data_IF_898132462413
#
_entry.id   IF_898132462413
#
_cell.length_a   1.000
_cell.length_b   1.000
_cell.length_c   1.000
_cell.angle_alpha   90.00
_cell.angle_beta   90.00
_cell.angle_gamma   90.00
#
_symmetry.space_group_name_H-M   'P 1'
#
loop_
_entity.id
_entity.type
_entity.pdbx_description
1 polymer ?
#
# COMPACT_ATOMS: atom_id res chain seq x y z
N UNK A 1 3.91 -31.36 3.97
CA UNK A 1 3.58 -30.19 3.73
C UNK A 1 3.75 -28.81 4.20
N UNK A 2 3.82 -29.08 6.21
CA UNK A 2 4.43 -28.04 6.67
C UNK A 2 5.48 -27.32 6.13
N UNK A 3 6.85 -27.81 5.47
CA UNK A 3 8.08 -27.47 5.24
C UNK A 3 7.12 -26.42 3.78
N UNK A 4 6.23 -26.61 2.92
CA UNK A 4 6.06 -26.01 1.84
C UNK A 4 4.71 -24.61 2.25
N UNK A 5 4.09 -24.82 3.48
CA UNK A 5 3.20 -23.56 4.12
C UNK A 5 4.16 -22.90 5.09
N UNK A 6 4.93 -23.23 5.42
CA UNK A 6 6.59 -22.45 6.58
C UNK A 6 7.11 -21.79 5.37
N UNK A 7 7.75 -22.03 4.19
CA UNK A 7 8.81 -21.37 2.63
C UNK A 7 7.52 -20.47 2.36
N UNK A 8 6.39 -20.48 2.27
CA UNK A 8 4.83 -19.80 1.81
C UNK A 8 5.20 -18.57 2.72
N UNK A 9 4.54 -18.95 4.22
CA UNK A 9 4.32 -17.90 5.15
C UNK A 9 5.55 -17.05 5.22
N UNK A 10 6.85 -17.20 4.83
CA UNK A 10 8.51 -17.05 5.27
C UNK A 10 8.07 -15.73 3.60
N UNK A 11 7.99 -16.28 2.35
CA UNK A 11 7.73 -15.43 1.06
C UNK A 11 6.73 -14.20 1.74
N UNK A 12 5.58 -14.74 1.93
CA UNK A 12 4.56 -13.40 2.73
C UNK A 12 5.48 -12.45 3.21
N UNK A 13 5.81 -12.92 4.28
CA UNK A 13 6.62 -11.90 4.85
C UNK A 13 7.62 -11.21 4.94
N UNK A 14 8.47 -11.64 3.60
CA UNK A 14 8.94 -10.86 3.03
C UNK A 14 8.65 -9.74 1.94
N UNK A 15 7.65 -10.43 1.49
CA UNK A 15 6.51 -9.51 0.63
C UNK A 15 5.96 -8.47 1.47
N UNK A 16 5.61 -8.58 2.36
CA UNK A 16 4.79 -7.25 3.20
C UNK A 16 5.93 -6.32 3.90
N UNK A 17 7.31 -6.97 4.25
CA UNK A 17 8.21 -6.16 4.33
C UNK A 17 8.67 -5.56 3.28
N UNK A 18 8.80 -5.42 1.91
CA UNK A 18 9.37 -4.70 0.97
C UNK A 18 7.97 -4.19 0.14
N UNK A 19 6.66 -4.57 0.67
CA UNK A 19 5.01 -3.86 0.38
C UNK A 19 5.68 -2.22 1.52
N UNK A 20 5.56 -2.60 2.52
CA UNK A 20 6.18 -1.37 3.99
C UNK A 20 6.96 -0.41 3.24
N UNK A 21 8.07 -0.26 2.59
CA UNK A 21 9.25 0.09 1.85
C UNK A 21 8.74 0.74 0.91
N UNK A 22 7.58 0.11 0.28
CA UNK A 22 6.89 0.91 -0.63
C UNK A 22 6.00 1.97 -0.48
N UNK A 23 5.22 1.69 0.90
CA UNK A 23 4.68 2.66 1.38
C UNK A 23 5.45 3.76 1.52
N UNK A 24 6.25 3.79 1.98
CA UNK A 24 7.15 4.84 2.47
C UNK A 24 7.95 5.98 1.12
N UNK A 25 8.16 5.04 0.14
CA UNK A 25 8.45 5.67 -1.03
C UNK A 25 7.53 6.61 -1.87
N UNK A 26 6.05 6.08 -1.62
CA UNK A 26 4.98 6.90 -2.15
C UNK A 26 5.09 7.95 -1.42
N UNK A 27 4.82 7.68 -0.07
CA UNK A 27 4.69 9.20 0.84
C UNK A 27 5.67 10.27 0.47
N UNK A 28 6.92 9.58 0.54
CA UNK A 28 8.11 10.45 -0.03
C UNK A 28 7.99 10.90 -1.25
N UNK A 29 7.18 10.71 -2.12
CA UNK A 29 7.14 11.24 -3.84
C UNK A 29 5.75 12.28 -3.45
N UNK A 30 4.96 11.84 -2.74
CA UNK A 30 3.70 12.93 -2.35
C UNK A 30 3.96 14.13 -2.05
N UNK A 31 5.46 13.92 -0.96
CA UNK A 31 5.75 15.51 0.08
C UNK A 31 6.27 15.94 -0.71
N UNK A 32 6.99 15.35 -2.08
CA UNK A 32 7.91 15.95 -3.23
C UNK A 32 6.40 16.96 -4.10
N UNK A 33 5.42 16.39 -4.62
CA UNK A 33 4.53 17.25 -4.79
C UNK A 33 3.97 18.07 -4.05
N UNK A 34 3.96 18.12 -2.45
CA UNK A 34 2.92 19.20 -1.69
C UNK A 34 4.46 20.25 -2.04
N UNK A 35 5.61 19.84 -1.63
CA UNK A 35 6.93 21.01 -1.60
C UNK A 35 6.53 21.72 -3.01
N UNK A 36 6.36 21.29 -4.39
CA UNK A 36 5.97 21.79 -5.47
C UNK A 36 4.59 22.54 -5.87
N UNK A 37 3.84 22.61 -5.42
CA UNK A 37 2.38 23.07 -5.09
C UNK A 37 2.73 24.15 -4.23
N UNK A 38 3.19 24.21 -3.18
CA UNK A 38 3.84 25.49 -1.87
C UNK A 38 4.43 25.95 -2.49
N UNK A 39 5.25 25.56 -3.34
CA UNK A 39 6.31 26.75 -4.07
C UNK A 39 5.38 27.34 -5.08
N UNK A 40 4.72 26.67 -6.05
CA UNK A 40 3.57 27.28 -6.64
C UNK A 40 3.03 28.06 -6.17
N UNK A 41 2.34 28.26 -5.26
CA UNK A 41 1.44 29.04 -4.24
C UNK A 41 2.07 30.55 -4.07
N UNK A 42 3.13 29.97 -3.55
CA UNK A 42 4.04 31.26 -2.96
C UNK A 42 3.84 32.13 -4.23
N UNK A 43 4.86 31.51 -5.25
CA UNK A 43 4.81 32.44 -6.50
C UNK A 43 3.68 33.20 -7.05
N UNK A 44 2.95 32.75 -6.76
CA UNK A 44 1.22 33.05 -7.58
C UNK A 44 1.04 34.17 -6.02
N UNK A 45 1.65 34.11 -4.81
CA UNK A 45 1.08 35.13 -4.02
C UNK A 45 2.21 36.18 -4.05
N UNK A 46 3.37 36.17 -4.32
CA UNK A 46 4.18 37.51 -4.42
C UNK A 46 3.50 38.57 -5.19
N UNK A 47 3.64 40.02 -4.79
CA UNK A 47 2.95 41.04 -5.85
C UNK A 47 4.25 40.75 -6.59
N UNK A 48 4.03 40.56 -8.14
CA UNK A 48 5.07 40.77 -9.54
C UNK A 48 5.52 42.01 -9.83
N UNK A 49 5.43 42.92 -9.39
CA UNK A 49 5.30 44.31 -9.97
C UNK A 49 6.62 44.81 -9.71
N UNK A 50 7.76 43.58 -8.69
CA UNK A 50 9.08 44.27 -8.63
C UNK A 50 9.85 43.31 -9.42
N UNK A 51 9.51 42.29 -10.10
CA UNK A 51 10.15 41.24 -10.92
C UNK A 51 10.15 41.60 -12.55
N UNK A 52 11.48 41.85 -12.99
CA UNK A 52 11.35 41.70 -14.63
C UNK A 52 10.66 40.74 -15.26
N UNK A 53 9.25 40.87 -15.61
CA UNK A 53 8.68 39.24 -16.58
C UNK A 53 9.04 37.96 -16.80
N UNK A 54 10.47 38.54 -17.73
CA UNK A 54 11.28 37.19 -17.83
C UNK A 54 11.45 36.42 -16.40
N UNK A 55 12.00 36.84 -15.47
CA UNK A 55 12.52 35.99 -14.50
C UNK A 55 11.03 35.49 -13.52
N UNK A 56 9.79 36.12 -13.51
CA UNK A 56 8.66 35.02 -13.03
C UNK A 56 8.71 34.20 -14.12
N UNK A 57 8.61 34.36 -15.33
CA UNK A 57 8.07 33.69 -16.61
C UNK A 57 8.76 31.94 -16.42
N UNK A 58 10.11 32.06 -16.33
CA UNK A 58 10.94 31.34 -15.66
C UNK A 58 10.86 30.54 -14.65
N UNK A 59 10.63 30.78 -13.40
CA UNK A 59 10.43 30.54 -12.71
C UNK A 59 9.13 29.73 -12.00
N UNK A 60 8.38 30.51 -12.91
CA UNK A 60 6.87 29.76 -13.12
C UNK A 60 7.49 27.94 -13.82
N UNK A 61 7.89 28.31 -14.52
CA UNK A 61 7.58 27.28 -15.64
C UNK A 61 8.83 25.94 -15.11
N UNK A 62 9.71 26.37 -14.37
CA UNK A 62 10.84 25.97 -13.46
C UNK A 62 9.95 24.64 -12.52
N UNK A 63 9.11 25.47 -12.04
CA UNK A 63 8.37 24.88 -10.39
C UNK A 63 7.20 24.29 -11.38
N UNK A 64 6.93 24.57 -12.34
CA UNK A 64 5.35 23.47 -13.19
C UNK A 64 6.13 22.09 -13.86
N UNK A 65 7.52 22.18 -13.58
CA UNK A 65 8.43 20.88 -14.72
C UNK A 65 8.65 20.75 -13.03
N UNK A 66 8.91 20.90 -12.03
CA UNK A 66 9.47 20.15 -10.69
C UNK A 66 8.07 19.35 -10.56
N UNK A 67 7.09 20.27 -10.51
CA UNK A 67 5.83 19.81 -9.99
C UNK A 67 5.61 18.57 -10.98
N UNK A 68 5.72 18.03 -12.29
CA UNK A 68 5.24 17.52 -13.41
C UNK A 68 5.96 16.23 -13.03
N UNK A 69 7.06 16.13 -13.01
CA UNK A 69 8.67 14.86 -12.51
C UNK A 69 7.86 14.52 -10.66
N UNK A 70 7.95 15.45 -10.13
CA UNK A 70 6.68 15.23 -9.03
C UNK A 70 5.83 13.83 -8.71
N UNK A 71 4.80 14.48 -9.93
CA UNK A 71 4.04 13.88 -10.29
C UNK A 71 3.38 12.75 -11.04
N UNK A 72 5.05 12.43 -11.76
CA UNK A 72 5.66 11.12 -12.88
C UNK A 72 6.08 10.23 -11.73
N UNK A 73 7.10 10.80 -10.62
CA UNK A 73 7.73 9.71 -10.21
C UNK A 73 6.51 9.20 -8.42
N UNK A 74 5.47 9.61 -8.61
CA UNK A 74 4.64 9.25 -7.66
C UNK A 74 3.88 8.22 -8.08
N UNK A 75 3.79 8.47 -9.92
CA UNK A 75 2.26 7.12 -10.33
C UNK A 75 3.60 6.03 -10.40
N UNK A 76 4.68 6.36 -10.48
CA UNK A 76 6.24 4.73 -10.74
C UNK A 76 5.77 4.49 -9.25
N UNK A 77 5.52 4.96 -8.25
CA UNK A 77 5.73 4.49 -6.58
C UNK A 77 4.76 3.98 -6.51
N UNK A 78 3.48 4.49 -6.86
CA UNK A 78 2.40 3.62 -6.46
C UNK A 78 1.76 2.61 -7.63
N UNK A 79 2.66 2.49 -8.96
CA UNK A 79 2.75 1.07 -9.60
C UNK A 79 3.35 0.17 -9.07
N UNK A 80 4.34 0.06 -8.35
CA UNK A 80 5.51 -0.33 -7.42
C UNK A 80 4.67 -1.24 -6.40
N UNK A 81 3.76 -0.32 -5.56
CA UNK A 81 3.00 -0.38 -4.26
C UNK A 81 1.67 -1.38 -5.18
N UNK A 82 1.48 -1.01 -6.04
CA UNK A 82 0.37 -1.96 -6.96
C UNK A 82 0.79 -3.25 -7.12
N UNK A 83 1.68 -3.61 -7.52
CA UNK A 83 2.48 -4.56 -7.72
C UNK A 83 2.96 -5.52 -6.44
N UNK A 84 3.47 -4.77 -5.56
CA UNK A 84 4.03 -5.40 -4.27
C UNK A 84 2.42 -5.87 -3.77
N UNK A 85 1.66 -5.62 -3.75
CA UNK A 85 0.25 -5.80 -3.56
C UNK A 85 -0.21 -6.98 -3.70
N UNK A 86 -0.30 -6.96 -5.54
CA UNK A 86 -0.88 -8.27 -6.24
C UNK A 86 0.46 -9.79 -6.18
N UNK A 87 1.91 -9.49 -5.53
CA UNK A 87 2.64 -10.84 -5.44
C UNK A 87 1.81 -10.84 -4.15
N UNK A 88 1.67 -10.60 -2.68
CA UNK A 88 1.00 -10.86 -1.65
C UNK A 88 -0.04 -11.02 -1.58
N UNK A 89 -1.22 -10.81 -2.26
CA UNK A 89 -2.53 -11.55 -3.22
C UNK A 89 -2.36 -12.89 -3.59
N UNK A 90 -1.41 -13.06 -4.68
CA UNK A 90 -0.54 -14.05 -5.40
C UNK A 90 -0.24 -14.97 -4.33
N UNK A 91 0.84 -14.48 -3.63
CA UNK A 91 1.46 -15.47 -2.24
C UNK A 91 -0.20 -16.17 -1.58
N UNK A 92 -0.84 -15.00 -0.79
CA UNK A 92 -1.69 -15.33 0.12
C UNK A 92 -2.79 -16.94 -0.57
N UNK A 93 -3.20 -16.36 -2.15
CA UNK A 93 -3.83 -17.39 -3.26
C UNK A 93 -3.68 -18.92 -2.98
N UNK A 94 -2.13 -18.57 -3.23
CA UNK A 94 -1.46 -19.93 -3.37
C UNK A 94 -1.63 -20.72 -2.04
N UNK A 95 -0.98 -20.47 -0.49
CA UNK A 95 -1.49 -20.21 0.26
C UNK A 95 -2.34 -20.95 0.66
N UNK A 96 -3.86 -20.58 0.63
CA UNK A 96 -4.87 -20.69 0.62
C UNK A 96 -5.09 -22.54 0.22
N UNK A 97 -4.88 -22.12 -1.17
CA UNK A 97 -5.07 -23.11 -2.20
C UNK A 97 -3.97 -24.64 -1.75
N UNK A 98 -3.11 -24.61 -1.29
CA UNK A 98 -2.44 -25.16 -1.10
C UNK A 98 -2.67 -25.95 0.36
N UNK A 99 -3.05 -25.07 1.41
CA UNK A 99 -3.93 -25.31 2.66
C UNK A 99 -5.59 -25.96 2.41
N UNK A 100 -5.91 -25.98 1.33
CA UNK A 100 -7.33 -26.33 0.71
C UNK A 100 -6.73 -28.02 0.35
N UNK A 101 -6.26 -28.51 -0.34
CA UNK A 101 -6.12 -29.46 -0.83
C UNK A 101 -4.87 -30.46 -0.05
N UNK A 102 -4.64 -29.59 1.55
CA UNK A 102 -4.23 -30.68 2.46
C UNK A 102 -5.62 -31.69 2.75
N UNK A 103 -6.95 -30.82 2.78
CA UNK A 103 -8.28 -31.31 3.58
C UNK A 103 -8.95 -32.79 2.97
N UNK A 104 -8.27 -32.67 1.76
CA UNK A 104 -8.58 -34.15 1.01
C UNK A 104 -7.46 -35.32 0.59
N UNK A 105 -6.55 -35.41 1.16
CA UNK A 105 -5.97 -36.54 1.03
C UNK A 105 -5.56 -37.60 2.63
N UNK A 106 -6.96 -37.32 3.03
CA UNK A 106 -6.88 -38.27 4.78
C UNK A 106 -8.53 -38.06 4.82
N UNK A 107 -8.52 -39.59 5.35
CA UNK A 107 -10.11 -39.22 5.90
C UNK A 107 -10.47 -38.06 7.10
N UNK A 108 -11.36 -37.47 7.28
CA UNK A 108 -11.26 -36.24 7.52
C UNK A 108 -11.87 -36.34 8.82
N UNK A 109 -10.75 -35.92 10.12
CA UNK A 109 -11.20 -35.35 11.41
C UNK A 109 -11.76 -33.98 11.32
N UNK A 110 -13.10 -34.27 12.22
CA UNK A 110 -13.17 -32.66 12.21
C UNK A 110 -12.63 -31.57 12.82
N UNK A 111 -11.51 -32.63 13.86
CA UNK A 111 -10.54 -31.44 14.26
C UNK A 111 -9.71 -30.72 13.06
N UNK A 112 -9.32 -31.20 12.46
CA UNK A 112 -8.55 -31.22 10.77
C UNK A 112 -9.24 -30.05 10.55
N UNK A 113 -10.56 -30.11 9.61
CA UNK A 113 -11.15 -29.06 8.84
C UNK A 113 -10.97 -28.61 9.78
N UNK A 114 -11.90 -28.37 10.92
CA UNK A 114 -11.71 -26.62 11.91
C UNK A 114 -10.54 -25.58 11.59
N UNK A 115 -8.96 -26.75 11.80
CA UNK A 115 -7.74 -25.92 11.42
C UNK A 115 -7.72 -25.12 10.25
N UNK A 116 -8.23 -25.84 9.57
CA UNK A 116 -7.95 -25.40 7.70
C UNK A 116 -9.33 -24.27 7.62
N UNK A 117 -10.61 -24.35 8.22
CA UNK A 117 -11.18 -23.20 8.37
C UNK A 117 -10.80 -22.40 9.11
N UNK A 118 -10.08 -21.90 10.21
CA UNK A 118 -9.79 -21.02 11.10
C UNK A 118 -8.75 -20.32 10.43
N UNK A 119 -7.40 -21.15 9.95
CA UNK A 119 -6.35 -20.77 9.01
C UNK A 119 -6.90 -20.07 7.75
N UNK A 120 -8.16 -20.54 6.84
CA UNK A 120 -8.42 -19.77 5.47
C UNK A 120 -8.96 -18.49 5.70
N UNK A 121 -9.63 -18.53 6.83
CA UNK A 121 -10.56 -17.27 7.56
C UNK A 121 -9.41 -16.08 7.81
N UNK A 122 -8.48 -16.57 8.63
CA UNK A 122 -6.84 -15.89 8.86
C UNK A 122 -6.92 -15.12 7.92
N UNK A 123 -6.04 -16.12 6.49
CA UNK A 123 -5.81 -15.61 5.40
C UNK A 123 -6.59 -14.37 4.51
N UNK A 124 -7.82 -14.63 4.55
CA UNK A 124 -8.77 -13.50 3.98
C UNK A 124 -8.63 -12.29 5.12
N UNK A 125 -8.67 -12.69 6.25
CA UNK A 125 -8.94 -11.34 7.05
C UNK A 125 -7.57 -10.51 6.42
N UNK A 126 -6.98 -11.20 6.59
CA UNK A 126 -5.25 -10.27 6.15
C UNK A 126 -5.54 -9.72 4.66
N UNK A 127 -5.69 -10.47 3.82
CA UNK A 127 -5.96 -9.97 2.93
C UNK A 127 -7.13 -8.46 2.36
N UNK A 128 -8.17 -8.41 3.23
CA UNK A 128 -9.19 -7.53 3.58
C UNK A 128 -8.12 -6.60 3.93
N UNK A 129 -7.59 -6.56 5.04
CA UNK A 129 -6.91 -5.48 5.73
C UNK A 129 -5.50 -4.72 4.68
N UNK A 130 -5.09 -5.54 4.00
CA UNK A 130 -3.85 -5.17 3.08
C UNK A 130 -4.96 -4.18 1.58
N UNK A 131 -6.31 -4.54 1.51
CA UNK A 131 -6.67 -4.00 0.53
C UNK A 131 -7.19 -3.02 0.80
N UNK A 132 -7.78 -2.75 2.04
CA UNK A 132 -8.42 -1.23 2.92
C UNK A 132 -6.78 -0.58 2.54
N UNK A 133 -5.73 -0.90 3.28
CA UNK A 133 -5.10 0.05 3.87
C UNK A 133 -4.24 0.41 2.37
N UNK A 134 -4.06 -0.65 0.76
CA UNK A 134 -3.77 0.23 -0.18
C UNK A 134 -4.79 1.03 -0.83
N UNK A 135 -5.83 0.93 -0.61
CA UNK A 135 -7.15 2.10 -1.47
C UNK A 135 -6.67 2.95 -0.45
N UNK A 136 -6.43 3.07 0.93
CA UNK A 136 -6.07 4.40 1.41
C UNK A 136 -4.93 5.10 1.44
N UNK A 137 -3.94 4.25 1.04
CA UNK A 137 -2.85 4.78 0.02
C UNK A 137 -3.03 5.49 -1.14
N UNK A 138 -3.80 4.92 -1.85
CA UNK A 138 -4.03 5.34 -3.06
C UNK A 138 -5.34 6.50 -3.48
N UNK A 139 -6.00 6.69 -2.04
CA UNK A 139 -6.92 7.78 -2.07
C UNK A 139 -5.65 8.86 -1.59
N UNK A 140 -5.24 8.77 -0.69
CA UNK A 140 -4.03 9.73 -0.37
C UNK A 140 -3.43 10.39 -1.43
N UNK A 141 -2.41 8.94 -2.08
CA UNK A 141 -1.99 9.75 -3.62
C UNK A 141 -2.63 10.21 -4.26
N UNK A 142 -3.95 9.97 -4.33
CA UNK A 142 -4.80 10.80 -5.54
C UNK A 142 -5.25 12.10 -4.77
N UNK A 143 -5.22 12.27 -3.54
CA UNK A 143 -5.59 13.52 -3.24
C UNK A 143 -4.24 14.62 -3.33
N UNK A 144 -3.13 14.27 -3.12
CA UNK A 144 -2.02 14.85 -3.63
C UNK A 144 -1.91 15.29 -4.75
N UNK A 145 -1.87 14.27 -5.94
CA UNK A 145 -1.78 14.75 -7.03
C UNK A 145 -2.75 15.67 -7.19
N UNK A 146 -3.98 15.95 -7.25
CA UNK A 146 -5.44 16.74 -7.33
C UNK A 146 -6.02 17.57 -6.67
N UNK A 147 -4.65 18.39 -5.47
CA UNK A 147 -5.52 19.19 -4.62
C UNK A 147 -5.26 19.95 -5.60
N UNK A 148 -6.67 21.19 -5.30
CA UNK A 148 -6.86 22.40 -5.93
C UNK A 148 -8.19 22.12 -7.17
N UNK A 149 -8.27 20.75 -7.69
CA UNK A 149 -9.79 20.19 -8.29
C UNK A 149 -10.59 19.74 -7.45
N UNK A 150 -12.15 20.28 -8.21
CA UNK A 150 -13.16 19.45 -7.44
C UNK A 150 -13.31 18.05 -7.47
N UNK A 151 -12.61 17.50 -6.22
CA UNK A 151 -12.77 16.15 -5.99
C UNK A 151 -14.20 15.60 -5.44
N UNK A 152 -14.50 14.76 -5.86
CA UNK A 152 -16.02 13.82 -5.48
C UNK A 152 -16.09 13.74 -4.17
N UNK A 153 -17.05 13.63 -3.33
CA UNK A 153 -16.97 13.72 -1.90
C UNK A 153 -16.37 12.36 -1.38
N UNK A 154 -16.26 11.86 -2.04
CA UNK A 154 -15.76 10.18 -1.31
C UNK A 154 -14.29 9.79 -1.10
N UNK A 155 -13.54 11.57 -2.01
CA UNK A 155 -12.40 11.43 -1.76
C UNK A 155 -11.82 12.28 -0.77
N UNK A 156 -13.26 13.07 -0.41
CA UNK A 156 -13.23 14.41 0.46
C UNK A 156 -12.83 13.56 2.45
N UNK A 157 -13.37 12.40 2.55
CA UNK A 157 -13.20 11.78 3.72
C UNK A 157 -11.70 10.93 3.85
N UNK A 158 -11.41 10.58 3.03
CA UNK A 158 -9.61 10.35 2.86
C UNK A 158 -8.71 10.90 3.62
N UNK A 159 -9.30 12.22 3.59
CA UNK A 159 -8.28 13.19 3.77
C UNK A 159 -7.40 13.09 5.65
N UNK A 160 -7.84 12.52 6.24
CA UNK A 160 -7.66 11.70 7.76
C UNK A 160 -6.41 10.86 7.75
N UNK A 161 -6.13 9.58 6.55
CA UNK A 161 -5.85 8.93 6.75
C UNK A 161 -4.42 9.61 6.56
N UNK A 162 -3.03 9.36 7.28
CA UNK A 162 -1.86 9.53 7.58
C UNK A 162 -1.07 8.43 7.20
N UNK A 163 -0.67 7.48 5.74
CA UNK A 163 0.05 6.81 5.55
C UNK A 163 1.22 6.99 6.68
N UNK A 164 1.78 7.38 6.89
CA UNK A 164 3.09 6.93 7.68
C UNK A 164 2.67 6.30 9.11
N UNK A 165 1.18 6.10 9.39
CA UNK A 165 0.91 4.91 10.43
C UNK A 165 0.35 3.77 9.69
N UNK A 166 0.60 4.19 9.08
CA UNK A 166 0.59 2.11 8.06
C UNK A 166 0.91 1.23 9.25
N UNK A 167 0.03 0.26 8.76
CA UNK A 167 0.13 -1.02 10.23
C UNK A 167 0.04 -2.76 9.88
N UNK A 168 0.31 -2.14 8.23
CA UNK A 168 0.05 -4.00 7.62
C UNK A 168 0.92 -5.06 8.04
N UNK A 169 2.49 -4.53 8.04
CA UNK A 169 3.65 -5.00 8.47
C UNK A 169 3.60 -5.43 9.68
N UNK A 170 3.09 -4.53 10.58
CA UNK A 170 2.88 -5.03 12.13
C UNK A 170 1.83 -5.51 12.74
N UNK A 171 0.99 -5.57 11.75
CA UNK A 171 -0.42 -6.58 11.88
C UNK A 171 -0.32 -7.96 11.90
N UNK A 172 0.61 -8.13 10.50
CA UNK A 172 1.36 -9.50 9.70
C UNK A 172 2.05 -10.20 10.99
N UNK A 173 3.21 -9.65 11.31
CA UNK A 173 3.84 -9.93 12.44
C UNK A 173 3.64 -10.25 14.02
N UNK A 174 2.87 -9.40 13.70
CA UNK A 174 2.13 -9.47 15.61
C UNK A 174 0.77 -10.25 15.96
N UNK A 175 0.04 -10.46 14.73
CA UNK A 175 -1.51 -10.92 14.87
C UNK A 175 -1.56 -12.09 14.13
N UNK A 176 -0.80 -11.58 12.51
CA UNK A 176 -1.39 -12.94 11.83
C UNK A 176 -0.25 -14.30 11.54
N UNK A 177 0.95 -13.86 11.77
CA UNK A 177 2.06 -14.73 11.36
C UNK A 177 2.41 -15.99 12.35
N UNK A 178 2.31 -15.35 13.91
CA UNK A 178 2.08 -16.19 14.72
C UNK A 178 0.95 -17.53 15.08
N UNK A 179 -0.13 -16.98 14.49
CA UNK A 179 -1.42 -17.87 14.45
C UNK A 179 -1.49 -18.96 12.90
N UNK A 180 -0.97 -17.98 12.09
CA UNK A 180 -0.73 -19.28 11.05
C UNK A 180 0.23 -20.08 11.01
N UNK A 181 1.30 -20.12 11.83
CA UNK A 181 2.10 -20.82 12.25
C UNK A 181 2.00 -21.99 13.33
N UNK A 182 1.15 -21.34 14.03
CA UNK A 182 0.47 -22.36 14.75
C UNK A 182 -0.15 -23.56 14.68
N UNK A 183 -1.46 -22.77 13.63
CA UNK A 183 -2.10 -23.77 13.11
C UNK A 183 -1.63 -24.39 11.72
N UNK A 184 0.06 -23.96 11.06
CA UNK A 184 -0.03 -24.91 9.70
C UNK A 184 1.02 -26.41 11.18
N UNK A 185 1.20 -26.19 11.99
CA UNK A 185 1.85 -27.47 13.12
C UNK A 185 0.71 -28.61 13.23
N UNK A 186 -0.84 -27.92 13.57
CA UNK A 186 -2.17 -28.73 12.92
C UNK A 186 -2.38 -29.46 11.70
N UNK A 187 -2.23 -28.63 11.12
CA UNK A 187 -2.20 -29.40 9.55
C UNK A 187 -1.62 -30.88 8.81
#
# INVERSE_FOLDING_TARGET
MQSVVEKQLANISAAVHDWDANVERVVKACKLIDEAQSGLYHLMSLSLADFAGTCVDQLNNSLKLKLGLAQERSFDEVNRLNRSTMKIIISLNQLASTTSTASTAEPPDSSRINCISVFLALVESFRSVLLNEYDLIRAYHTNKVYSGVEQPLVLRKSVTHDPQTHFVSKLWSERYLDQLNMLSLLL
#
